data_IF_128177073924
#
_entry.id   IF_128177073924
#
_cell.length_a   1.000
_cell.length_b   1.000
_cell.length_c   1.000
_cell.angle_alpha   90.00
_cell.angle_beta   90.00
_cell.angle_gamma   90.00
#
_symmetry.space_group_name_H-M   'P 1'
#
loop_
_entity.id
_entity.type
_entity.pdbx_description
1 polymer ?
#
# COMPACT_ATOMS: atom_id res chain seq x y z
N UNK A 1 -15.42 -0.13 17.37
CA UNK A 1 -14.59 -0.79 16.49
C UNK A 1 -13.32 -0.15 15.66
N UNK A 2 -12.25 -0.74 15.36
CA UNK A 2 -11.74 0.72 14.27
C UNK A 2 -12.15 0.57 13.26
N UNK A 3 -11.91 1.86 12.70
CA UNK A 3 -11.93 2.44 11.32
C UNK A 3 -10.87 2.74 10.61
N UNK A 4 -10.61 1.86 9.56
CA UNK A 4 -9.46 1.60 8.73
C UNK A 4 -9.57 2.74 7.63
N UNK A 5 -9.03 3.17 7.08
CA UNK A 5 -8.85 4.24 6.16
C UNK A 5 -7.80 3.12 4.54
N UNK A 6 -8.19 2.32 3.49
CA UNK A 6 -7.67 1.30 2.44
C UNK A 6 -7.72 1.83 1.43
N UNK A 7 -6.25 2.55 1.04
CA UNK A 7 -6.46 3.16 -0.68
C UNK A 7 -5.46 1.83 -1.28
N UNK A 8 -6.34 2.23 -2.55
CA UNK A 8 -6.02 1.23 -3.35
C UNK A 8 -6.59 -0.05 -3.22
N UNK A 9 -7.95 -0.20 -2.93
CA UNK A 9 -8.94 -1.36 -2.28
C UNK A 9 -8.90 -2.12 -3.78
N UNK A 10 -8.53 -1.48 -4.92
CA UNK A 10 -9.57 -2.54 -6.49
C UNK A 10 -7.90 -2.68 -6.47
N UNK A 11 -6.83 -3.10 -6.44
CA UNK A 11 -5.36 -3.54 -6.63
C UNK A 11 -6.07 -5.39 -6.34
N UNK A 12 -4.59 -5.84 -7.08
CA UNK A 12 -4.47 -7.25 -6.21
C UNK A 12 -4.50 -7.42 -4.97
N UNK A 13 -3.11 -6.47 -4.15
CA UNK A 13 -3.07 -6.66 -2.44
C UNK A 13 -4.27 -5.92 -1.73
N UNK A 14 -4.88 -4.75 -2.71
CA UNK A 14 -6.02 -4.33 -1.67
C UNK A 14 -7.10 -4.89 -2.01
N UNK A 15 -7.49 -6.15 -2.51
CA UNK A 15 -8.76 -6.14 -2.33
C UNK A 15 -8.80 -7.57 -1.92
N UNK A 16 -7.39 -8.30 -1.64
CA UNK A 16 -7.38 -8.95 -0.43
C UNK A 16 -7.17 -8.47 1.13
N UNK A 17 -6.49 -7.25 1.06
CA UNK A 17 -6.69 -6.47 2.11
C UNK A 17 -7.92 -6.52 2.33
N UNK A 18 -8.67 -5.88 1.78
CA UNK A 18 -10.10 -5.44 2.18
C UNK A 18 -10.92 -6.71 2.37
N UNK A 19 -10.96 -7.74 2.11
CA UNK A 19 -11.53 -8.99 2.24
C UNK A 19 -11.42 -9.52 3.88
N UNK A 20 -9.89 -9.16 3.83
CA UNK A 20 -9.57 -9.49 5.65
C UNK A 20 -9.95 -8.71 6.64
N UNK A 21 -9.42 -7.58 6.38
CA UNK A 21 -10.35 -6.64 7.09
C UNK A 21 -11.82 -6.86 7.47
N UNK A 22 -12.63 -6.69 6.42
CA UNK A 22 -14.25 -7.17 6.60
C UNK A 22 -14.36 -8.14 7.41
N UNK A 23 -13.56 -9.34 7.05
CA UNK A 23 -14.05 -10.85 7.51
C UNK A 23 -13.25 -10.71 9.35
N UNK A 24 -12.57 -9.88 9.55
CA UNK A 24 -12.20 -9.18 10.88
C UNK A 24 -12.87 -8.69 11.40
N UNK A 25 -14.06 -7.66 10.98
CA UNK A 25 -15.25 -7.11 11.92
C UNK A 25 -14.51 -5.44 11.76
N UNK A 26 -13.73 -4.80 11.01
CA UNK A 26 -13.29 -3.24 10.77
C UNK A 26 -14.07 -2.42 10.43
N UNK A 27 -14.14 -1.35 11.15
CA UNK A 27 -15.44 -0.41 9.88
C UNK A 27 -14.36 0.02 8.71
N UNK A 28 -14.81 -0.24 7.85
CA UNK A 28 -13.46 0.61 6.47
C UNK A 28 -13.94 1.19 5.34
N UNK A 29 -12.89 2.41 5.45
CA UNK A 29 -13.31 3.07 3.97
C UNK A 29 -12.33 2.82 2.69
N UNK A 30 -12.69 2.33 1.67
CA UNK A 30 -11.97 1.74 0.99
C UNK A 30 -12.30 2.85 -0.68
N UNK A 31 -10.89 3.02 -0.59
CA UNK A 31 -10.25 4.40 -2.10
C UNK A 31 -9.87 3.39 -2.67
N UNK A 32 -10.23 4.22 -3.92
CA UNK A 32 -9.69 3.72 -5.66
C UNK A 32 -10.18 4.99 -6.48
N UNK A 33 -9.80 4.52 -7.53
CA UNK A 33 -10.13 6.19 -9.10
C UNK A 33 -11.35 5.86 -9.06
N UNK A 34 -11.60 4.02 -9.13
CA UNK A 34 -13.24 3.73 -9.38
C UNK A 34 -13.50 3.02 -8.24
N UNK A 35 -14.69 2.98 -8.11
CA UNK A 35 -14.98 1.77 -6.83
C UNK A 35 -15.82 0.94 -7.19
N UNK A 36 -16.63 0.85 -8.52
CA UNK A 36 -17.52 0.00 -9.23
C UNK A 36 -17.19 -1.45 -8.94
N UNK A 37 -15.72 -1.64 -8.54
CA UNK A 37 -15.47 -3.22 -8.51
C UNK A 37 -15.68 -3.80 -6.63
N UNK A 38 -15.85 -2.60 -6.18
CA UNK A 38 -15.50 -2.90 -4.77
C UNK A 38 -16.82 -3.52 -4.28
N UNK A 39 -16.57 -4.49 -3.43
CA UNK A 39 -18.00 -5.47 -2.94
C UNK A 39 -18.64 -4.40 -1.61
N UNK A 40 -19.91 -4.27 -1.79
CA UNK A 40 -20.05 -3.84 -0.55
C UNK A 40 -21.44 -4.43 0.12
N UNK A 41 -20.99 -5.44 1.51
CA UNK A 41 -21.81 -6.06 1.85
C UNK A 41 -22.43 -5.19 3.41
N UNK A 42 -23.78 -5.37 3.63
CA UNK A 42 -24.21 -4.45 4.62
C UNK A 42 -23.54 -2.39 4.84
N UNK A 43 -23.60 -2.11 3.95
CA UNK A 43 -22.78 -1.10 4.16
C UNK A 43 -21.43 -0.73 4.23
N UNK A 44 -20.48 -1.74 4.51
CA UNK A 44 -19.63 -2.21 4.71
C UNK A 44 -18.69 -2.69 3.55
N UNK A 45 -17.40 -2.07 2.53
CA UNK A 45 -17.04 -1.18 3.21
C UNK A 45 -17.95 -0.16 2.61
N UNK A 46 -17.22 1.28 3.09
CA UNK A 46 -17.98 2.65 2.61
C UNK A 46 -16.63 3.02 1.39
N UNK A 47 -17.39 3.36 0.28
CA UNK A 47 -16.54 3.37 -0.55
C UNK A 47 -16.33 4.79 -1.33
N UNK A 48 -15.03 5.44 -1.88
CA UNK A 48 -14.55 6.72 -1.86
C UNK A 48 -13.86 6.77 -3.13
N UNK A 49 -14.20 7.27 -4.41
CA UNK A 49 -13.74 7.47 -5.76
C UNK A 49 -12.82 8.45 -5.57
N UNK A 50 -11.46 8.49 -5.51
CA UNK A 50 -10.62 9.89 -5.28
C UNK A 50 -9.31 9.01 -6.09
N UNK A 51 -8.69 10.16 -6.82
CA UNK A 51 -7.24 10.18 -6.94
C UNK A 51 -6.36 10.74 -5.90
N UNK A 52 -5.46 9.78 -5.66
CA UNK A 52 -4.80 10.25 -4.27
C UNK A 52 -4.02 11.53 -4.20
N UNK A 53 -3.77 12.11 -5.72
CA UNK A 53 -2.96 13.46 -6.27
C UNK A 53 -3.90 14.14 -5.58
N UNK A 54 -5.09 14.45 -5.43
CA UNK A 54 -5.80 15.35 -4.95
C UNK A 54 -5.58 15.27 -3.52
N UNK A 55 -4.77 15.51 -3.21
CA UNK A 55 -4.29 15.93 -1.54
C UNK A 55 -5.50 16.02 -0.54
N UNK A 56 -5.85 17.36 -0.65
CA UNK A 56 -7.09 18.33 -0.13
C UNK A 56 -8.43 17.46 0.10
N UNK A 57 -8.84 16.64 -0.93
CA UNK A 57 -9.94 16.05 -0.96
C UNK A 57 -9.48 14.59 0.08
N UNK A 58 -8.22 14.43 0.08
CA UNK A 58 -7.60 13.12 0.65
C UNK A 58 -7.65 13.37 1.90
N UNK A 59 -7.30 14.51 2.25
CA UNK A 59 -6.76 14.97 3.73
C UNK A 59 -8.41 14.90 4.54
N UNK A 60 -9.46 15.29 3.86
CA UNK A 60 -10.66 15.40 4.42
C UNK A 60 -11.51 14.00 4.59
N UNK A 61 -11.05 13.00 3.77
CA UNK A 61 -11.64 12.02 3.43
C UNK A 61 -10.95 10.87 4.54
N UNK A 62 -9.63 11.20 4.79
CA UNK A 62 -8.92 10.40 5.76
C UNK A 62 -9.43 10.84 7.12
N UNK A 63 -9.93 11.88 7.56
CA UNK A 63 -10.12 12.31 9.37
C UNK A 63 -11.02 11.10 9.61
N UNK A 64 -10.49 10.99 10.74
CA UNK A 64 -11.13 10.50 11.54
C UNK A 64 -11.55 8.35 11.63
N UNK A 65 -9.96 8.46 10.99
CA UNK A 65 -9.94 6.83 11.49
C UNK A 65 -8.54 6.46 12.00
N UNK A 66 -8.64 5.45 12.85
CA UNK A 66 -7.63 5.09 13.37
C UNK A 66 -6.28 4.78 12.39
N UNK A 67 -6.39 4.26 11.71
CA UNK A 67 -5.57 3.79 10.47
C UNK A 67 -5.75 3.97 9.18
N UNK A 68 -4.52 3.95 8.43
CA UNK A 68 -4.42 4.09 6.98
C UNK A 68 -3.48 2.92 6.68
N UNK A 69 -4.08 2.27 5.53
CA UNK A 69 -3.34 1.30 5.14
C UNK A 69 -3.03 1.29 3.18
N UNK A 70 -2.26 1.82 3.06
CA UNK A 70 -2.07 1.99 1.40
C UNK A 70 -1.23 0.61 1.43
N UNK A 71 -2.03 0.60 -0.31
CA UNK A 71 -1.64 -0.49 -0.96
C UNK A 71 -1.26 0.10 -2.69
N UNK A 72 -1.16 1.01 -2.49
CA UNK A 72 -1.12 2.51 -3.87
C UNK A 72 -0.32 1.87 -4.85
N UNK A 73 -0.40 1.65 -5.96
CA UNK A 73 0.40 1.30 -6.88
C UNK A 73 -0.12 1.96 -8.43
N UNK A 74 0.16 2.69 -9.00
CA UNK A 74 -0.10 3.38 -9.98
C UNK A 74 -0.71 2.84 -11.26
N UNK A 75 -0.20 1.48 -10.90
CA UNK A 75 0.11 0.22 -12.35
C UNK A 75 1.01 -0.12 -12.43
N UNK A 76 1.35 -1.48 -13.10
CA UNK A 76 2.32 -2.15 -13.43
C UNK A 76 2.93 -1.71 -14.94
N UNK A 77 1.98 -1.02 -15.66
CA UNK A 77 1.65 -0.81 -17.25
C UNK A 77 2.23 0.35 -17.39
N UNK A 78 2.21 1.30 -16.51
CA UNK A 78 2.28 2.53 -16.12
C UNK A 78 3.81 2.81 -16.78
N UNK A 79 4.20 3.68 -18.16
CA UNK A 79 5.26 3.80 -18.56
C UNK A 79 6.21 4.83 -17.41
N UNK A 80 5.38 5.92 -16.71
CA UNK A 80 5.71 6.93 -15.31
C UNK A 80 5.89 6.03 -14.47
N UNK A 81 5.34 4.43 -14.30
CA UNK A 81 5.42 4.72 -12.49
C UNK A 81 6.37 4.41 -11.79
N UNK A 82 7.47 5.34 -11.64
CA UNK A 82 8.50 5.47 -11.18
C UNK A 82 7.97 7.14 -10.16
N UNK A 83 8.02 7.86 -11.13
CA UNK A 83 7.64 8.97 -10.48
C UNK A 83 6.20 9.25 -9.99
N UNK A 84 5.27 8.77 -10.58
CA UNK A 84 4.06 8.19 -10.30
C UNK A 84 3.95 8.04 -8.95
N UNK A 85 4.34 6.46 -8.89
CA UNK A 85 4.97 5.66 -7.23
C UNK A 85 4.92 6.93 -5.96
N UNK A 86 6.01 7.73 -6.61
CA UNK A 86 6.58 8.50 -5.64
C UNK A 86 5.46 9.41 -4.70
N UNK A 87 5.68 10.28 -6.06
CA UNK A 87 4.63 11.69 -6.37
C UNK A 87 3.11 11.06 -5.29
N UNK A 88 2.42 9.51 -5.66
CA UNK A 88 1.14 9.51 -4.94
C UNK A 88 1.35 8.95 -3.76
N UNK A 89 2.73 8.62 -3.31
CA UNK A 89 2.82 7.76 -1.84
C UNK A 89 3.23 8.60 -1.19
N UNK A 90 4.14 10.44 -1.37
CA UNK A 90 4.17 11.25 -1.09
C UNK A 90 2.89 12.22 -0.41
N UNK A 91 2.11 11.91 -1.49
CA UNK A 91 0.71 12.90 -1.26
C UNK A 91 0.24 12.03 -0.30
N UNK A 92 -0.15 11.18 -0.48
CA UNK A 92 -0.57 10.35 0.69
C UNK A 92 0.52 10.39 2.39
N UNK A 93 1.34 10.20 2.45
CA UNK A 93 1.83 10.37 3.66
C UNK A 93 1.70 11.49 4.36
N UNK A 94 1.71 12.69 3.38
CA UNK A 94 1.36 13.91 3.40
C UNK A 94 -0.20 13.95 3.97
N UNK A 95 -1.06 13.72 3.73
CA UNK A 95 -2.48 13.46 3.69
C UNK A 95 -2.81 12.99 5.16
N UNK A 96 -2.39 11.16 5.46
CA UNK A 96 -2.24 11.00 6.58
C UNK A 96 -2.20 11.87 7.97
N UNK A 97 -0.54 12.87 7.93
CA UNK A 97 -0.18 13.94 8.77
C UNK A 97 -1.09 14.71 8.88
N UNK A 98 -1.52 15.38 7.74
CA UNK A 98 -2.75 16.44 7.85
C UNK A 98 -3.99 16.52 8.40
N UNK A 99 -4.24 14.21 8.22
CA UNK A 99 -5.71 14.32 8.72
C UNK A 99 -5.64 14.09 9.93
N UNK A 100 -4.56 14.11 10.72
CA UNK A 100 -4.55 13.77 12.28
C UNK A 100 -4.03 12.32 12.34
N UNK A 101 -3.85 11.62 11.54
CA UNK A 101 -3.92 10.35 11.87
C UNK A 101 -2.73 9.79 11.93
N UNK A 102 -1.94 9.16 13.11
CA UNK A 102 -0.83 8.60 13.41
C UNK A 102 -0.29 7.54 13.15
N UNK A 103 -1.28 6.37 12.59
CA UNK A 103 -0.66 5.36 12.32
C UNK A 103 -0.89 5.02 10.74
N UNK A 104 0.04 4.69 10.18
CA UNK A 104 0.31 4.39 8.80
C UNK A 104 0.63 3.27 8.08
N UNK A 105 0.52 2.34 7.68
CA UNK A 105 0.99 1.42 7.24
C UNK A 105 0.82 1.16 5.53
N UNK A 106 2.17 1.06 4.89
CA UNK A 106 1.93 0.85 3.67
C UNK A 106 2.59 -0.35 2.95
N UNK A 107 2.36 -0.77 1.78
CA UNK A 107 2.79 -1.79 1.57
C UNK A 107 3.87 -1.39 0.49
N UNK A 108 5.18 -2.01 0.74
CA UNK A 108 6.30 -1.82 -0.01
C UNK A 108 6.16 -2.75 -1.43
N UNK A 109 7.62 -3.17 -1.42
CA UNK A 109 7.96 -4.65 -2.79
C UNK A 109 9.24 -4.96 -1.80
N UNK A 110 9.63 -6.37 -2.32
CA UNK A 110 10.66 -7.11 -2.22
C UNK A 110 12.12 -6.74 -2.28
N UNK A 111 12.28 -5.60 -3.39
CA UNK A 111 13.45 -5.10 -3.79
C UNK A 111 14.00 -4.28 -3.18
N UNK A 112 13.22 -3.96 -1.86
CA UNK A 112 14.17 -3.17 -1.13
C UNK A 112 15.07 -4.28 -0.11
N UNK A 113 14.37 -5.04 -0.10
CA UNK A 113 15.03 -6.35 1.18
C UNK A 113 16.07 -6.60 0.82
N UNK A 114 17.45 -7.01 1.20
CA UNK A 114 18.75 -7.58 1.07
C UNK A 114 18.80 -9.03 1.12
N UNK A 115 19.67 -9.34 0.04
CA UNK A 115 20.23 -11.01 0.22
C UNK A 115 22.04 -10.09 -0.06
N UNK A 116 22.48 -10.92 0.48
CA UNK A 116 24.42 -11.18 0.13
C UNK A 116 24.94 -9.43 0.57
N UNK A 117 24.15 -8.90 1.42
CA UNK A 117 24.48 -7.27 1.53
C UNK A 117 24.14 -6.49 0.53
N UNK A 118 23.31 -6.70 -0.92
CA UNK A 118 22.89 -5.79 -1.62
C UNK A 118 21.11 -6.02 -1.93
N UNK A 119 20.59 -5.02 -2.24
CA UNK A 119 19.31 -5.13 -2.06
C UNK A 119 18.70 -6.03 -3.54
N UNK A 120 17.37 -6.53 -3.23
CA UNK A 120 17.27 -7.15 -4.31
C UNK A 120 16.98 -6.62 -6.22
N UNK A 121 16.63 -5.39 -5.86
CA UNK A 121 16.59 -4.17 -6.77
C UNK A 121 17.62 -3.98 -7.64
N UNK A 122 18.75 -4.21 -6.79
CA UNK A 122 20.55 -3.79 -7.13
C UNK A 122 20.67 -5.05 -7.83
N UNK A 123 20.42 -6.36 -7.68
CA UNK A 123 20.90 -7.37 -8.06
C UNK A 123 20.82 -8.00 -9.39
N UNK A 124 22.02 -8.68 -9.62
CA UNK A 124 21.90 -9.09 -11.41
C UNK A 124 20.74 -9.98 -11.25
N UNK A 125 20.52 -9.86 -12.93
CA UNK A 125 19.12 -10.89 -13.11
C UNK A 125 18.15 -10.03 -12.24
N UNK A 126 17.87 -9.07 -11.89
CA UNK A 126 16.25 -8.44 -11.42
C UNK A 126 15.52 -8.37 -13.14
N UNK A 127 14.08 -8.27 -12.70
CA UNK A 127 13.28 -8.01 -13.93
C UNK A 127 13.41 -6.82 -14.28
N UNK A 128 13.80 -6.90 -15.78
CA UNK A 128 14.00 -4.89 -16.33
C UNK A 128 12.16 -4.26 -16.27
N UNK A 129 11.09 -5.40 -16.39
CA UNK A 129 9.81 -4.41 -16.51
C UNK A 129 9.34 -4.12 -15.39
N UNK A 130 9.78 -4.70 -14.24
CA UNK A 130 9.26 -4.45 -13.20
C UNK A 130 10.66 -3.24 -12.32
N UNK A 131 11.09 -3.61 -12.57
CA UNK A 131 12.69 -2.72 -12.02
C UNK A 131 12.29 -1.34 -11.50
N UNK A 132 11.49 -0.52 -12.30
CA UNK A 132 11.50 1.23 -12.35
C UNK A 132 10.25 1.06 -10.99
N UNK A 133 9.72 0.10 -11.17
CA UNK A 133 8.51 0.25 -10.03
C UNK A 133 9.01 -0.55 -8.40
N UNK A 134 9.64 -1.28 -8.24
CA UNK A 134 9.93 -1.90 -7.23
C UNK A 134 11.58 -0.71 -7.35
N UNK A 135 12.49 -0.27 -7.48
CA UNK A 135 12.91 0.77 -7.31
C UNK A 135 12.32 1.87 -6.72
N UNK A 136 11.28 2.58 -7.24
CA UNK A 136 9.95 3.24 -6.45
C UNK A 136 9.88 3.33 -5.07
N UNK A 137 9.85 1.55 -5.00
CA UNK A 137 8.84 1.58 -3.26
C UNK A 137 10.40 1.10 -2.24
N UNK A 138 11.37 0.92 -2.90
CA UNK A 138 12.61 0.88 -2.41
C UNK A 138 12.85 2.59 -2.17
N UNK A 139 13.38 3.36 -2.68
CA UNK A 139 13.64 4.86 -2.53
C UNK A 139 12.53 5.47 -1.78
N UNK A 140 11.06 5.18 -2.18
CA UNK A 140 10.10 5.71 -0.70
C UNK A 140 10.59 5.07 0.53
N UNK A 141 10.80 4.00 0.78
CA UNK A 141 11.49 3.48 1.92
C UNK A 141 12.16 4.20 2.61
N UNK A 142 13.42 4.88 1.77
CA UNK A 142 14.29 5.79 2.36
C UNK A 142 13.62 6.86 2.47
N UNK A 143 12.69 7.84 2.15
CA UNK A 143 11.53 9.05 2.36
C UNK A 143 10.72 8.38 3.85
N UNK A 144 10.62 7.44 3.94
CA UNK A 144 9.79 6.76 5.18
C UNK A 144 10.76 6.68 6.21
N UNK A 145 11.87 6.41 6.42
CA UNK A 145 12.93 6.36 7.41
C UNK A 145 13.07 7.75 7.86
N UNK A 146 12.89 8.71 7.11
CA UNK A 146 13.20 10.08 7.52
C UNK A 146 11.57 10.46 8.31
N UNK A 147 10.90 10.19 8.46
CA UNK A 147 9.58 10.25 8.30
C UNK A 147 9.59 10.45 10.18
N UNK A 148 9.26 10.94 11.13
CA UNK A 148 9.11 10.77 12.51
C UNK A 148 7.90 11.67 13.03
N UNK A 149 7.01 11.93 12.68
CA UNK A 149 5.46 12.37 13.25
C UNK A 149 4.34 11.42 12.93
N UNK A 150 5.15 9.85 12.17
CA UNK A 150 3.90 8.91 12.21
C UNK A 150 4.55 7.64 12.46
N UNK A 151 3.74 7.27 13.18
CA UNK A 151 3.93 5.81 13.52
C UNK A 151 3.07 4.83 12.38
N UNK A 152 4.43 4.61 11.19
CA UNK A 152 4.60 3.93 10.22
C UNK A 152 5.04 2.61 10.51
N UNK A 153 4.61 1.73 9.40
CA UNK A 153 5.41 0.57 9.27
C UNK A 153 5.37 0.54 7.49
N UNK A 154 6.28 0.03 6.79
CA UNK A 154 6.33 -0.64 5.47
C UNK A 154 6.35 -2.12 5.18
N UNK A 155 5.58 -2.79 4.59
CA UNK A 155 5.72 -4.21 4.73
C UNK A 155 6.34 -4.30 3.46
N UNK A 156 7.30 -5.00 3.29
CA UNK A 156 7.84 -5.69 2.33
C UNK A 156 7.49 -6.82 1.94
N UNK A 157 6.88 -7.19 1.21
CA UNK A 157 6.16 -8.66 0.81
C UNK A 157 7.18 -9.69 0.39
N UNK A 158 7.23 -11.23 0.08
CA UNK A 158 8.05 -12.05 -0.09
C UNK A 158 7.77 -11.96 -1.79
N UNK A 159 9.36 -12.38 -2.43
CA UNK A 159 9.51 -11.99 -3.52
C UNK A 159 8.72 -12.76 -4.59
N UNK A 160 8.14 -14.02 -4.21
CA UNK A 160 6.75 -14.73 -5.08
C UNK A 160 5.94 -14.29 -5.30
N UNK A 161 5.28 -12.96 -4.52
CA UNK A 161 4.39 -12.52 -4.07
C UNK A 161 3.92 -11.91 -5.58
N UNK A 162 2.80 -12.43 -6.54
CA UNK A 162 2.12 -12.26 -7.91
C UNK A 162 0.36 -12.90 -7.62
N UNK A 163 -0.23 -11.84 -8.82
CA UNK A 163 -1.20 -12.54 -9.13
C UNK A 163 -1.14 -14.35 -9.48
N UNK A 164 -0.27 -14.89 -10.39
CA UNK A 164 -0.48 -16.02 -10.41
C UNK A 164 -0.32 -17.12 -9.10
N UNK A 165 0.05 -16.75 -8.02
CA UNK A 165 0.07 -17.50 -6.60
C UNK A 165 -1.53 -18.08 -6.58
N UNK A 166 -1.33 -19.39 -6.70
CA UNK A 166 -2.50 -20.45 -5.93
C UNK A 166 -2.31 -20.82 -4.79
N UNK A 167 -1.21 -20.80 -3.89
CA UNK A 167 -0.95 -21.28 -2.95
C UNK A 167 -2.36 -21.58 -1.91
N UNK A 168 -3.33 -20.71 -1.59
CA UNK A 168 -4.48 -20.25 -0.94
C UNK A 168 -3.83 -19.51 0.75
N UNK A 169 -4.47 -19.94 1.46
CA UNK A 169 -4.29 -19.33 2.97
C UNK A 169 -3.98 -20.29 3.95
N UNK A 170 -3.00 -20.59 4.24
CA UNK A 170 -2.56 -21.67 5.18
C UNK A 170 -2.57 -20.96 6.57
N UNK A 171 -2.72 -19.49 6.76
CA UNK A 171 -2.35 -19.25 8.02
C UNK A 171 -0.91 -19.02 9.06
N UNK A 172 -0.07 -19.72 8.19
CA UNK A 172 1.28 -19.75 8.59
C UNK A 172 2.46 -18.80 7.59
N UNK A 173 2.81 -17.72 8.06
CA UNK A 173 3.90 -17.16 8.01
C UNK A 173 4.97 -16.73 8.89
N UNK A 174 5.88 -16.22 8.39
CA UNK A 174 7.39 -15.91 8.80
C UNK A 174 7.47 -14.70 8.61
N UNK A 175 7.43 -13.48 9.84
CA UNK A 175 8.10 -12.47 9.80
C UNK A 175 9.82 -12.53 9.70
N UNK A 176 10.28 -11.28 8.78
CA UNK A 176 11.41 -11.00 8.80
C UNK A 176 12.07 -9.29 9.12
N UNK A 177 13.09 -9.20 9.14
CA UNK A 177 13.49 -7.85 9.31
C UNK A 177 13.92 -7.16 7.50
N UNK A 178 14.98 -6.78 7.49
CA UNK A 178 15.42 -6.32 6.39
C UNK A 178 15.82 -7.42 5.35
N UNK A 179 15.86 -8.59 5.85
CA UNK A 179 16.43 -9.61 5.14
C UNK A 179 15.95 -11.07 5.03
#
# INVERSE_FOLDING_TARGET
>A
MKKIALIGATGFVGSHLLTELANRGYEVTAFARSTDKIPVKDGNPKTVALDVTNTKALVEALKGNDLVLSAFNPGWTNPNIYDDFIKGSEAIQKAVKEAGVKRYITIGGAGSLYIDGKQLVDGEGFPEEIKPGATAARDYLDILKKETELDWTMFSPAINMHQGIKTGRTGKYRLGTDE
#
